data_IF_821279590993
#
_entry.id   IF_821279590993
#
_cell.length_a   1.000
_cell.length_b   1.000
_cell.length_c   1.000
_cell.angle_alpha   90.00
_cell.angle_beta   90.00
_cell.angle_gamma   90.00
#
_symmetry.space_group_name_H-M   'P 1'
#
loop_
_entity.id
_entity.type
_entity.pdbx_description
1 polymer ?
#
# COMPACT_ATOMS: atom_id res chain seq x y z
N UNK A 1 1.84 9.07 -21.33
CA UNK A 1 0.57 8.65 -21.03
C UNK A 1 -0.32 10.13 -21.67
N UNK A 2 0.22 11.11 -22.61
CA UNK A 2 -0.45 12.28 -22.69
C UNK A 2 -1.67 11.68 -23.93
N UNK A 3 -2.71 12.45 -23.47
CA UNK A 3 -4.13 11.88 -23.89
C UNK A 3 -4.83 10.66 -23.58
N UNK A 4 -4.25 10.22 -22.44
CA UNK A 4 -4.82 8.83 -22.08
C UNK A 4 -5.47 8.70 -20.61
N UNK A 5 -6.58 8.46 -20.16
CA UNK A 5 -6.95 8.19 -18.92
C UNK A 5 -6.11 7.74 -18.11
N UNK A 6 -5.22 7.18 -17.95
CA UNK A 6 -4.31 6.19 -17.74
C UNK A 6 -3.38 7.25 -16.41
N UNK A 7 -3.55 6.59 -15.20
CA UNK A 7 -2.97 7.97 -14.14
C UNK A 7 -1.46 8.02 -13.79
N UNK A 8 -0.49 9.06 -13.49
CA UNK A 8 0.34 9.08 -13.28
C UNK A 8 0.69 8.35 -12.06
N UNK A 9 1.57 6.97 -11.69
CA UNK A 9 1.92 6.75 -10.33
C UNK A 9 3.45 7.04 -10.45
N UNK A 10 3.97 7.90 -9.11
CA UNK A 10 5.33 8.10 -9.02
C UNK A 10 5.22 7.12 -7.08
N UNK A 11 6.93 6.56 -7.26
CA UNK A 11 6.92 6.03 -5.79
C UNK A 11 7.29 7.38 -4.80
N UNK A 12 7.66 7.48 -4.41
CA UNK A 12 8.06 8.09 -2.77
C UNK A 12 8.33 7.67 -1.61
N UNK A 13 8.68 8.59 -0.94
CA UNK A 13 9.35 8.43 0.65
C UNK A 13 10.81 7.60 0.53
N UNK A 14 11.72 7.67 -0.31
CA UNK A 14 12.75 7.10 -0.29
C UNK A 14 12.87 5.91 -0.47
N UNK A 15 11.77 5.74 -1.57
CA UNK A 15 11.80 4.31 -2.43
C UNK A 15 13.68 3.49 -2.80
N UNK A 16 13.36 2.38 -2.81
CA UNK A 16 12.44 1.77 -2.14
C UNK A 16 12.95 1.31 -0.61
N UNK A 17 13.85 2.18 0.29
CA UNK A 17 14.46 1.37 1.49
C UNK A 17 13.36 2.64 2.37
N UNK A 18 12.87 3.36 2.16
CA UNK A 18 12.23 4.64 2.86
C UNK A 18 12.87 5.00 4.20
N UNK A 19 14.16 5.22 4.07
CA UNK A 19 15.15 5.72 5.08
C UNK A 19 15.26 7.23 5.09
N UNK A 20 14.98 7.65 4.14
CA UNK A 20 15.28 8.97 4.09
C UNK A 20 14.59 9.72 5.46
N UNK A 21 15.08 10.78 5.56
CA UNK A 21 14.98 12.07 6.57
C UNK A 21 13.36 12.23 6.53
N UNK A 22 12.75 12.33 7.27
CA UNK A 22 10.99 12.45 7.11
C UNK A 22 10.86 13.80 6.15
N UNK A 23 11.34 14.98 6.76
CA UNK A 23 11.39 15.89 5.69
C UNK A 23 11.46 15.84 4.51
N UNK A 24 12.81 15.18 4.05
CA UNK A 24 12.57 15.21 2.61
C UNK A 24 11.58 13.76 1.92
N UNK A 25 11.13 13.18 2.73
CA UNK A 25 9.72 12.17 2.35
C UNK A 25 8.72 13.21 2.02
N UNK A 26 8.20 14.22 3.31
CA UNK A 26 7.17 14.99 2.40
C UNK A 26 7.32 15.81 1.41
N UNK A 27 9.10 16.28 1.51
CA UNK A 27 8.72 17.09 0.03
C UNK A 27 8.60 16.31 -0.92
N UNK A 28 9.73 14.74 -1.10
CA UNK A 28 9.52 14.13 -2.44
C UNK A 28 7.89 14.24 -2.71
N UNK A 29 7.11 13.74 -1.55
CA UNK A 29 5.57 13.82 -1.93
C UNK A 29 5.04 14.68 -2.51
N UNK A 30 5.07 16.09 -2.01
CA UNK A 30 4.72 17.28 -2.37
C UNK A 30 5.64 17.72 -3.74
N UNK A 31 6.42 17.40 -4.36
CA UNK A 31 7.26 17.13 -5.30
C UNK A 31 6.23 16.40 -6.76
N UNK A 32 6.43 14.90 -5.89
CA UNK A 32 5.92 14.49 -7.19
C UNK A 32 4.06 15.25 -7.25
N UNK A 33 3.68 15.26 -6.61
CA UNK A 33 2.02 16.05 -6.61
C UNK A 33 2.46 17.18 -7.46
N UNK A 34 3.14 17.89 -7.19
CA UNK A 34 3.23 19.64 -8.16
C UNK A 34 3.42 18.88 -9.63
N UNK A 35 4.63 18.07 -9.56
CA UNK A 35 5.19 17.56 -10.85
C UNK A 35 3.91 16.63 -11.84
N UNK A 36 2.37 16.65 -11.22
CA UNK A 36 1.15 16.30 -11.50
C UNK A 36 0.91 14.49 -11.68
N UNK A 37 1.45 13.89 -10.86
CA UNK A 37 1.45 12.24 -10.12
C UNK A 37 -0.05 12.83 -9.58
N UNK A 38 -1.02 11.83 -10.03
CA UNK A 38 -2.17 11.34 -9.72
C UNK A 38 -2.56 9.87 -8.67
N UNK A 39 -1.25 9.51 -8.55
CA UNK A 39 -1.39 8.22 -7.49
C UNK A 39 0.19 8.61 -6.89
N UNK A 40 0.28 8.04 -5.65
CA UNK A 40 1.72 7.97 -4.86
C UNK A 40 2.04 6.84 -4.03
N UNK A 41 2.63 6.20 -4.46
CA UNK A 41 3.35 4.89 -3.89
C UNK A 41 3.93 5.22 -2.82
N UNK A 42 4.06 5.16 -1.09
CA UNK A 42 4.67 5.28 -0.22
C UNK A 42 4.99 4.41 0.25
N UNK A 43 6.35 4.34 1.28
CA UNK A 43 7.07 3.31 1.75
C UNK A 43 7.09 3.43 2.91
N UNK A 44 6.25 3.17 3.74
CA UNK A 44 6.31 3.10 5.32
C UNK A 44 7.47 3.05 5.80
N UNK A 45 7.74 3.34 7.22
CA UNK A 45 9.09 3.18 8.22
C UNK A 45 9.00 1.87 8.71
N UNK A 46 9.47 0.74 8.38
CA UNK A 46 9.17 -0.69 8.89
C UNK A 46 9.96 -0.52 10.77
N UNK A 47 10.31 0.12 10.61
CA UNK A 47 10.67 0.51 12.17
C UNK A 47 10.04 0.51 13.03
N UNK A 48 8.59 1.32 12.64
CA UNK A 48 7.67 1.37 13.64
C UNK A 48 6.37 0.07 13.83
N UNK A 49 6.77 -0.61 12.75
CA UNK A 49 6.38 -2.01 12.73
C UNK A 49 6.87 -2.83 13.98
N UNK A 50 8.18 -2.83 13.71
CA UNK A 50 9.07 -3.82 14.35
C UNK A 50 9.34 -3.35 15.50
N UNK A 51 9.36 -2.08 16.08
CA UNK A 51 8.97 -2.07 17.53
C UNK A 51 8.14 -1.02 18.05
N UNK A 52 7.04 -1.81 17.36
CA UNK A 52 5.71 -1.82 17.98
C UNK A 52 4.73 -0.39 18.00
N UNK A 53 5.58 0.19 17.32
CA UNK A 53 5.11 1.62 17.89
C UNK A 53 4.19 2.03 16.36
N UNK A 54 3.14 1.53 16.69
CA UNK A 54 1.80 1.80 16.00
C UNK A 54 1.35 3.26 15.85
N UNK A 55 1.46 4.06 16.88
CA UNK A 55 1.25 5.15 17.16
C UNK A 55 1.97 6.05 15.74
N UNK A 56 3.26 5.85 16.03
CA UNK A 56 4.27 6.93 15.27
C UNK A 56 4.08 6.58 13.70
N UNK A 57 3.32 5.07 13.58
CA UNK A 57 3.18 4.26 12.29
C UNK A 57 2.02 5.20 11.44
N UNK A 58 0.60 5.39 12.37
CA UNK A 58 -0.39 5.80 11.86
C UNK A 58 0.06 7.93 12.07
N UNK A 59 0.94 8.20 12.77
CA UNK A 59 0.91 9.29 12.43
C UNK A 59 2.03 10.05 11.36
N UNK A 60 2.96 9.21 11.08
CA UNK A 60 3.51 8.97 9.88
C UNK A 60 2.96 8.96 8.44
N UNK A 61 1.67 7.53 8.70
CA UNK A 61 1.54 7.78 7.37
C UNK A 61 0.16 8.56 7.07
N UNK A 62 -0.70 9.38 8.57
CA UNK A 62 -1.55 10.32 8.41
C UNK A 62 -0.96 11.67 7.52
N UNK A 63 0.00 11.78 7.93
CA UNK A 63 0.92 13.21 7.57
C UNK A 63 1.27 12.85 6.16
N UNK A 64 1.82 11.60 5.25
CA UNK A 64 1.89 11.69 4.05
C UNK A 64 0.35 11.65 3.68
N UNK A 65 -0.22 10.68 4.12
CA UNK A 65 -1.88 11.13 3.37
C UNK A 65 -2.14 12.50 2.94
N UNK A 66 -1.82 13.71 3.84
CA UNK A 66 -2.06 15.32 3.76
C UNK A 66 -1.25 15.77 2.76
N UNK A 67 -0.20 15.04 2.96
CA UNK A 67 1.06 15.98 1.85
C UNK A 67 0.70 15.44 0.28
N UNK A 68 0.02 14.02 0.20
CA UNK A 68 -0.32 13.69 -1.17
C UNK A 68 -2.11 14.78 -1.46
N UNK A 69 -2.28 15.17 -0.68
CA UNK A 69 -3.97 16.18 -1.24
C UNK A 69 -4.66 14.90 -1.95
N UNK A 70 -5.53 15.19 -3.48
CA UNK A 70 -6.53 14.46 -3.48
C UNK A 70 -5.21 13.15 -4.52
N UNK A 71 -4.47 13.12 -4.77
CA UNK A 71 -3.80 12.11 -5.18
C UNK A 71 -4.13 10.75 -4.25
N UNK A 72 -4.10 9.53 -5.18
CA UNK A 72 -4.59 8.45 -4.85
C UNK A 72 -3.02 7.94 -3.77
N UNK A 73 -3.16 7.59 -2.53
CA UNK A 73 -1.87 6.59 -1.65
C UNK A 73 -1.94 4.99 -1.77
N UNK A 74 -1.11 4.68 -1.95
CA UNK A 74 -0.71 3.43 -2.34
C UNK A 74 0.52 3.08 -1.10
N UNK A 75 0.02 2.55 0.24
CA UNK A 75 1.02 2.59 0.90
C UNK A 75 1.68 1.33 1.10
N UNK A 76 2.86 0.98 0.74
CA UNK A 76 4.18 -0.42 0.70
C UNK A 76 4.41 -0.51 1.90
N UNK A 77 4.22 -1.80 2.45
CA UNK A 77 4.48 -1.93 3.68
C UNK A 77 5.62 -3.09 3.90
N UNK A 78 6.14 -3.10 2.58
CA UNK A 78 7.26 -4.29 2.62
C UNK A 78 7.53 -5.38 3.39
N UNK A 79 6.24 -6.12 3.51
CA UNK A 79 6.03 -7.49 4.06
C UNK A 79 6.81 -8.21 4.15
N UNK A 80 7.81 -8.66 3.83
CA UNK A 80 9.18 -9.35 3.78
C UNK A 80 10.22 -9.49 4.68
N UNK A 81 10.07 -8.03 5.38
CA UNK A 81 10.68 -7.48 5.93
C UNK A 81 9.90 -6.89 7.71
N UNK A 82 8.39 -7.29 7.58
CA UNK A 82 7.96 -6.92 8.98
C UNK A 82 7.87 -8.36 10.10
N UNK A 83 8.87 -9.28 9.86
CA UNK A 83 9.14 -10.38 10.52
C UNK A 83 7.43 -11.54 11.06
N UNK A 84 6.40 -10.89 10.86
CA UNK A 84 5.18 -11.78 11.48
C UNK A 84 3.71 -11.72 10.64
N UNK A 85 3.13 -11.97 10.30
CA UNK A 85 1.58 -12.30 9.59
C UNK A 85 1.06 -11.47 10.85
N UNK A 86 1.02 -10.85 11.99
CA UNK A 86 0.30 -10.53 12.74
C UNK A 86 0.88 -8.39 12.76
N UNK A 87 2.19 -8.62 12.13
CA UNK A 87 2.80 -7.17 11.90
C UNK A 87 2.01 -6.81 10.78
N UNK A 88 2.05 -7.51 9.80
CA UNK A 88 1.08 -7.36 8.40
C UNK A 88 -0.33 -6.73 9.00
N UNK A 89 -1.04 -7.99 9.41
CA UNK A 89 -2.46 -7.16 9.70
C UNK A 89 -2.27 -5.79 9.74
N UNK A 90 -1.64 -5.81 11.30
CA UNK A 90 -1.52 -4.38 11.83
C UNK A 90 -1.50 -3.07 11.25
N UNK A 91 -0.31 -3.35 10.47
CA UNK A 91 0.48 -2.51 9.34
C UNK A 91 -0.50 -2.05 8.47
N UNK A 92 -1.13 -2.81 8.13
CA UNK A 92 -2.18 -3.01 6.82
C UNK A 92 -4.01 -2.08 7.56
N UNK A 93 -3.78 -2.53 8.73
CA UNK A 93 -5.20 -1.85 9.47
C UNK A 93 -4.66 -0.25 9.61
N UNK A 94 -3.94 -0.04 10.29
CA UNK A 94 -2.83 1.29 10.80
C UNK A 94 -3.17 2.08 9.31
N UNK A 95 -2.12 1.58 8.13
CA UNK A 95 -2.34 2.47 6.91
C UNK A 95 -3.44 2.70 6.31
N UNK A 96 -5.13 1.85 6.36
CA UNK A 96 -6.03 1.74 5.69
C UNK A 96 -6.28 3.43 6.98
N UNK A 97 -6.77 3.08 7.98
CA UNK A 97 -7.11 4.36 9.15
C UNK A 97 -6.82 5.21 8.96
N UNK A 98 -5.43 5.44 8.40
CA UNK A 98 -4.22 6.57 8.09
C UNK A 98 -5.10 7.09 6.91
N UNK A 99 -5.60 6.91 6.28
CA UNK A 99 -6.52 7.30 4.94
C UNK A 99 -5.53 6.81 3.64
N UNK A 100 -5.01 5.75 3.45
CA UNK A 100 -4.62 4.33 2.81
C UNK A 100 -6.04 4.03 1.80
N UNK A 101 -5.62 4.58 0.49
CA UNK A 101 -6.65 4.33 -0.80
C UNK A 101 -6.27 2.97 -0.86
N UNK A 102 -5.44 2.25 -0.93
CA UNK A 102 -4.46 1.11 -1.40
C UNK A 102 -3.71 0.36 -0.48
N UNK A 103 -3.48 -0.46 -0.07
CA UNK A 103 -1.95 -1.10 0.87
C UNK A 103 -1.79 -2.04 -0.30
N UNK A 104 -0.14 -1.98 -0.05
CA UNK A 104 0.44 -2.69 -1.50
C UNK A 104 1.65 -3.51 -0.40
N UNK A 105 1.62 -4.77 -0.96
CA UNK A 105 2.76 -5.90 -0.13
C UNK A 105 4.19 -5.70 0.01
N UNK A 106 4.70 -5.01 -1.20
CA UNK A 106 6.30 -4.75 -1.73
C UNK A 106 6.59 -3.66 -2.43
N UNK A 107 8.01 -3.27 -2.71
CA UNK A 107 8.58 -2.24 -3.22
C UNK A 107 9.05 -3.25 -4.61
N UNK A 108 9.23 -4.59 -4.64
CA UNK A 108 9.90 -5.44 -5.71
C UNK A 108 11.22 -5.43 -5.41
N UNK A 109 11.98 -5.04 -4.25
CA UNK A 109 13.30 -5.30 -4.25
C UNK A 109 13.92 -5.48 -2.63
N UNK A 110 12.68 -6.50 -2.38
CA UNK A 110 13.10 -7.26 -0.68
C UNK A 110 13.29 -8.34 -1.83
N UNK A 111 13.65 -8.75 -0.57
CA UNK A 111 14.16 -10.46 -0.77
C UNK A 111 13.25 -11.54 -0.96
N UNK A 112 11.97 -11.39 -0.30
CA UNK A 112 10.47 -11.65 -0.54
C UNK A 112 9.48 -10.83 -0.35
N UNK A 113 8.76 -11.14 -2.23
CA UNK A 113 7.49 -9.83 -2.11
C UNK A 113 6.30 -10.35 -1.72
N UNK A 114 5.81 -10.58 -2.88
CA UNK A 114 3.84 -10.62 -2.44
C UNK A 114 4.24 -12.11 -2.31
N UNK A 115 3.06 -12.83 -1.74
CA UNK A 115 3.22 -14.12 -1.36
C UNK A 115 1.63 -14.59 -0.74
N UNK A 116 1.09 -15.56 -0.98
CA UNK A 116 -0.12 -15.93 -0.71
C UNK A 116 -0.60 -15.91 0.74
N UNK A 117 0.29 -16.52 1.93
CA UNK A 117 0.02 -16.19 3.19
C UNK A 117 -0.06 -14.82 3.54
N UNK A 118 0.93 -13.74 2.78
CA UNK A 118 0.71 -12.13 3.25
C UNK A 118 -0.33 -11.73 2.40
N UNK A 119 -0.72 -11.80 1.41
CA UNK A 119 -2.25 -11.63 0.71
C UNK A 119 -3.22 -11.76 1.16
N UNK A 120 -3.54 -12.85 1.73
CA UNK A 120 -4.56 -13.39 2.68
C UNK A 120 -5.25 -12.59 3.77
N UNK A 121 -3.85 -11.94 4.30
CA UNK A 121 -3.71 -11.56 5.64
C UNK A 121 -4.36 -10.30 5.54
N UNK A 122 -3.64 -9.68 4.31
CA UNK A 122 -4.15 -8.42 3.77
C UNK A 122 -5.16 -7.88 3.40
N UNK A 123 -6.16 -9.35 2.75
CA UNK A 123 -7.01 -8.72 2.44
C UNK A 123 -7.86 -8.87 3.55
N UNK A 124 -8.43 -9.78 4.11
CA UNK A 124 -9.16 -9.80 5.46
C UNK A 124 -8.84 -8.77 6.16
N UNK A 125 -7.94 -7.97 6.19
CA UNK A 125 -8.23 -6.93 6.78
C UNK A 125 -8.92 -5.52 5.96
N UNK A 126 -8.47 -5.39 5.11
CA UNK A 126 -9.86 -5.20 3.91
C UNK A 126 -11.40 -5.29 4.28
N UNK A 127 -11.49 -6.41 3.93
CA UNK A 127 -12.75 -6.95 4.56
C UNK A 127 -13.39 -6.53 6.00
N UNK A 128 -12.16 -6.49 6.79
CA UNK A 128 -12.49 -6.30 8.29
C UNK A 128 -13.07 -5.03 8.48
N UNK A 129 -12.10 -3.96 8.02
CA UNK A 129 -12.21 -2.74 7.67
C UNK A 129 -13.40 -2.00 7.24
N UNK A 130 -13.45 -2.48 5.99
CA UNK A 130 -14.65 -2.04 5.28
C UNK A 130 -16.04 -2.54 6.18
N UNK A 131 -16.28 -3.98 6.71
CA UNK A 131 -17.58 -4.37 7.26
C UNK A 131 -17.91 -3.36 8.82
N UNK A 132 -16.82 -2.63 9.00
CA UNK A 132 -16.95 -1.79 10.06
C UNK A 132 -17.13 -0.03 10.13
N UNK A 133 -16.47 0.02 8.35
CA UNK A 133 -16.49 1.32 8.13
C UNK A 133 -16.89 1.88 6.60
N UNK A 134 -17.24 0.94 6.16
CA UNK A 134 -18.04 1.36 4.53
C UNK A 134 -16.98 1.49 3.45
N UNK A 135 -15.82 1.87 4.22
CA UNK A 135 -14.19 2.34 3.12
C UNK A 135 -13.69 1.31 2.62
N UNK A 136 -13.84 1.41 1.26
CA UNK A 136 -13.05 0.44 0.43
C UNK A 136 -12.01 1.01 0.10
N UNK A 137 -11.08 -0.06 0.32
CA UNK A 137 -9.58 0.18 0.54
C UNK A 137 -8.82 -1.02 -0.61
N UNK A 138 -8.27 -0.63 -1.69
CA UNK A 138 -7.72 -1.23 -3.08
C UNK A 138 -6.46 -2.13 -2.07
N UNK A 139 -6.41 -2.99 -3.38
CA UNK A 139 -5.47 -4.16 -2.91
C UNK A 139 -4.47 -4.55 -3.78
N UNK A 140 -2.80 -4.21 -3.30
CA UNK A 140 -2.21 -4.37 -4.89
C UNK A 140 -0.79 -5.87 -4.05
N UNK A 141 -1.08 -6.38 -4.42
CA UNK A 141 0.43 -7.56 -4.96
C UNK A 141 1.17 -7.02 -5.87
N UNK A 142 2.23 -7.29 -4.82
CA UNK A 142 3.87 -6.49 -5.52
C UNK A 142 5.18 -7.28 -5.66
N UNK A 143 5.78 -7.43 -6.89
CA UNK A 143 7.26 -8.06 -7.13
C UNK A 143 6.88 -9.17 -7.00
N UNK A 144 8.17 -9.80 -8.39
CA UNK A 144 7.57 -11.06 -8.43
C UNK A 144 6.28 -12.21 -9.63
N UNK A 145 5.64 -11.11 -9.56
CA UNK A 145 4.42 -11.38 -10.12
C UNK A 145 4.65 -10.99 -12.17
N UNK A 146 4.96 -12.24 -12.87
CA UNK A 146 5.25 -12.06 -13.98
C UNK A 146 4.86 -12.54 -15.11
N UNK A 147 3.65 -13.57 -14.36
CA UNK A 147 3.28 -14.58 -15.51
C UNK A 147 1.75 -14.06 -15.46
N UNK A 148 0.87 -14.04 -15.99
CA UNK A 148 -0.25 -14.54 -16.40
C UNK A 148 -0.96 -15.27 -15.33
N UNK A 149 -1.01 -16.57 -15.50
CA UNK A 149 -1.02 -17.43 -14.18
C UNK A 149 -0.86 -16.90 -12.46
N UNK A 150 0.18 -16.03 -12.29
CA UNK A 150 0.55 -15.99 -11.05
C UNK A 150 -0.57 -14.64 -10.68
N UNK A 151 -0.83 -14.05 -11.78
CA UNK A 151 -1.67 -12.67 -11.44
C UNK A 151 -3.17 -13.42 -11.42
N UNK A 152 -3.73 -14.44 -11.62
CA UNK A 152 -5.01 -14.36 -11.97
C UNK A 152 -4.95 -15.55 -10.09
N UNK A 153 -4.30 -15.91 -10.40
CA UNK A 153 -4.51 -16.53 -8.54
C UNK A 153 -4.43 -15.36 -7.58
N UNK A 154 -3.73 -14.38 -7.68
CA UNK A 154 -3.90 -13.37 -6.90
C UNK A 154 -5.86 -12.73 -7.07
N UNK A 155 -6.03 -12.54 -8.31
CA UNK A 155 -7.30 -12.13 -8.79
C UNK A 155 -8.36 -13.19 -8.21
N UNK A 156 -8.18 -14.28 -8.28
CA UNK A 156 -9.35 -15.55 -7.51
C UNK A 156 -9.01 -15.20 -6.18
N UNK A 157 -7.98 -15.08 -5.54
CA UNK A 157 -7.74 -14.86 -3.73
C UNK A 157 -8.76 -13.30 -3.45
N UNK A 158 -8.81 -12.40 -4.24
CA UNK A 158 -9.61 -11.34 -3.94
C UNK A 158 -10.86 -11.23 -4.43
N UNK A 159 -11.29 -12.03 -5.11
CA UNK A 159 -13.04 -12.81 -5.48
C UNK A 159 -13.60 -13.08 -4.17
N UNK A 160 -12.50 -14.17 -3.41
CA UNK A 160 -12.76 -15.07 -3.25
C UNK A 160 -13.43 -14.99 -1.16
N UNK A 161 -12.67 -13.82 -1.10
CA UNK A 161 -12.03 -13.27 0.55
C UNK A 161 -12.88 -11.90 -0.03
N UNK A 162 -13.43 -11.14 -1.08
CA UNK A 162 -13.76 -9.68 -1.16
C UNK A 162 -14.94 -9.81 -2.15
N UNK A 163 -15.02 -10.63 -3.28
CA UNK A 163 -16.25 -10.76 -3.98
C UNK A 163 -15.90 -9.75 -5.11
N UNK A 164 -16.91 -9.84 -6.02
CA UNK A 164 -16.92 -9.03 -7.43
C UNK A 164 -16.08 -7.63 -7.12
N UNK A 165 -16.93 -6.65 -6.38
CA UNK A 165 -16.28 -5.40 -6.60
C UNK A 165 -15.33 -4.88 -6.61
N UNK A 166 -14.62 -5.93 -5.74
CA UNK A 166 -12.89 -5.77 -5.93
C UNK A 166 -12.08 -6.05 -7.27
N UNK A 167 -12.73 -6.45 -7.92
CA UNK A 167 -11.85 -6.70 -9.21
C UNK A 167 -12.22 -5.69 -10.04
N UNK A 168 -12.87 -4.51 -9.93
CA UNK A 168 -12.29 -3.43 -10.62
C UNK A 168 -11.01 -2.61 -10.49
N UNK A 169 -10.24 -1.60 -11.41
CA UNK A 169 -9.27 -1.19 -11.36
C UNK A 169 -8.92 -0.18 -10.13
N UNK A 170 -10.16 0.25 -9.40
CA UNK A 170 -9.82 1.33 -8.73
C UNK A 170 -9.67 0.75 -7.41
N UNK A 171 -9.92 -0.49 -7.31
CA UNK A 171 -9.57 -1.56 -5.91
C UNK A 171 -8.71 -2.80 -6.17
N UNK A 172 -8.07 -3.09 -7.49
CA UNK A 172 -6.87 -3.94 -8.17
C UNK A 172 -6.16 -3.77 -8.48
#
# INVERSE_FOLDING_TARGET
LEGTMIPVAAVSTGFPAGLSPYSLRLAEIEESVKDGAKEIDIVISRRHVLSQDWHALYNEMKAFREACGDAHVKAILATGELGTLRNVARASLICMMAGADFIKTSTGKESVNATLPVSITMIRQIRDYYDRTGYHVGYKPAGGISKDKDALTYLALMKEELGDRWLQPDLF
#
